data_IF_218484878483
#
_entry.id   IF_218484878483
#
_cell.length_a   1.000
_cell.length_b   1.000
_cell.length_c   1.000
_cell.angle_alpha   90.00
_cell.angle_beta   90.00
_cell.angle_gamma   90.00
#
_symmetry.space_group_name_H-M   'P 1'
#
loop_
_entity.id
_entity.type
_entity.pdbx_description
1 polymer ?
#
# COMPACT_ATOMS: atom_id res chain seq x y z
N UNK A 1 17.23 6.31 8.38
CA UNK A 1 16.04 6.58 8.42
C UNK A 1 16.11 8.51 7.69
N UNK A 2 17.02 9.09 7.98
CA UNK A 2 17.55 10.31 7.64
C UNK A 2 17.28 10.57 6.10
N UNK A 3 18.85 9.97 5.66
CA UNK A 3 18.97 9.46 4.02
C UNK A 3 17.72 9.52 3.38
N UNK A 4 16.72 8.99 3.59
CA UNK A 4 14.99 8.44 2.95
C UNK A 4 14.43 9.55 3.20
N UNK A 5 14.47 10.17 4.43
CA UNK A 5 13.42 11.47 4.70
C UNK A 5 13.69 12.62 3.92
N UNK A 6 15.48 12.98 3.92
CA UNK A 6 16.03 13.99 3.39
C UNK A 6 15.54 13.17 1.58
N UNK A 7 15.47 12.19 1.07
CA UNK A 7 15.54 12.29 -0.14
C UNK A 7 13.66 12.45 -0.34
N UNK A 8 12.85 11.64 -0.03
CA UNK A 8 11.41 12.02 -0.13
C UNK A 8 11.05 13.81 0.40
N UNK A 9 12.05 14.64 0.71
CA UNK A 9 11.77 15.79 1.27
C UNK A 9 12.70 16.58 -0.04
N UNK A 10 13.04 16.37 -0.72
CA UNK A 10 13.67 16.83 -2.02
C UNK A 10 12.74 16.74 -3.28
N UNK A 11 12.17 14.92 -3.44
CA UNK A 11 10.93 14.82 -4.15
C UNK A 11 9.40 15.68 -4.18
N UNK A 12 9.41 15.96 -2.30
CA UNK A 12 7.98 17.01 -2.17
C UNK A 12 8.66 18.37 -2.49
N UNK A 13 9.51 18.97 -2.93
CA UNK A 13 10.06 19.92 -3.60
C UNK A 13 9.36 20.18 -5.10
N UNK A 14 10.08 18.80 -5.98
CA UNK A 14 9.76 18.88 -6.81
C UNK A 14 8.66 18.21 -7.82
N UNK A 15 7.95 17.72 -6.85
CA UNK A 15 5.94 17.29 -7.06
C UNK A 15 5.47 17.54 -5.66
N UNK A 16 4.48 18.48 -5.75
CA UNK A 16 3.90 18.93 -4.97
C UNK A 16 3.25 18.00 -3.83
N UNK A 17 2.42 17.69 -5.15
CA UNK A 17 1.69 16.52 -4.69
C UNK A 17 2.67 15.43 -4.48
N UNK A 18 3.24 14.95 -4.33
CA UNK A 18 4.16 14.16 -3.94
C UNK A 18 3.97 14.02 -2.12
N UNK A 19 3.77 12.57 -1.79
CA UNK A 19 3.34 12.46 -0.25
C UNK A 19 3.87 11.08 0.68
N UNK A 20 4.37 11.52 1.24
CA UNK A 20 5.02 10.06 2.46
C UNK A 20 4.70 10.18 4.11
N UNK A 21 4.68 9.13 4.28
CA UNK A 21 4.80 9.25 5.61
C UNK A 21 5.33 8.31 6.28
N UNK A 22 5.90 8.08 7.39
CA UNK A 22 6.33 7.27 8.20
C UNK A 22 6.18 7.31 9.77
N UNK A 23 6.28 5.60 10.15
CA UNK A 23 5.47 5.76 11.38
C UNK A 23 6.94 4.83 12.18
N UNK A 24 7.39 5.21 13.59
CA UNK A 24 8.39 5.16 14.36
C UNK A 24 7.55 3.96 15.24
N UNK A 25 8.62 3.40 15.94
CA UNK A 25 7.73 2.89 17.14
C UNK A 25 9.45 3.50 17.99
N UNK A 26 8.96 2.92 19.80
CA UNK A 26 9.84 4.12 20.90
C UNK A 26 11.08 3.88 20.98
N UNK A 27 11.62 3.36 20.09
CA UNK A 27 13.31 3.28 19.67
C UNK A 27 13.39 4.20 18.93
N UNK A 28 12.68 4.66 18.22
CA UNK A 28 13.05 5.30 17.33
C UNK A 28 13.60 4.30 15.64
N UNK A 29 12.93 3.44 15.60
CA UNK A 29 12.87 2.42 14.53
C UNK A 29 11.94 3.03 13.43
N UNK A 30 12.21 2.85 12.15
CA UNK A 30 11.02 2.43 11.22
C UNK A 30 10.06 1.43 11.69
N UNK A 31 8.81 1.49 11.76
CA UNK A 31 7.72 0.38 11.69
C UNK A 31 7.21 -0.30 10.26
N UNK A 32 6.20 1.26 10.00
CA UNK A 32 5.88 1.10 8.66
C UNK A 32 6.31 2.13 8.29
N UNK A 33 6.10 2.44 6.61
CA UNK A 33 6.40 3.95 5.86
C UNK A 33 5.75 3.29 4.89
N UNK A 34 4.98 4.37 4.13
CA UNK A 34 4.35 4.66 3.06
C UNK A 34 4.71 5.88 2.23
N UNK A 35 4.70 5.96 0.72
CA UNK A 35 5.35 7.06 -0.21
C UNK A 35 4.61 6.79 -1.51
N UNK A 36 3.92 8.00 -2.07
CA UNK A 36 3.22 8.07 -3.49
C UNK A 36 3.76 9.36 -3.88
N UNK A 37 3.89 9.35 -5.62
CA UNK A 37 4.18 10.54 -6.02
C UNK A 37 2.51 11.21 -6.70
N UNK A 38 2.54 12.31 -7.26
CA UNK A 38 1.86 13.28 -7.13
C UNK A 38 0.59 12.16 -8.60
N UNK A 39 1.26 11.59 -9.60
CA UNK A 39 0.89 11.63 -10.80
C UNK A 39 -0.03 10.10 -10.77
N UNK A 40 0.66 9.46 -9.59
CA UNK A 40 -0.39 8.34 -9.03
C UNK A 40 -1.35 8.76 -8.48
N UNK A 41 -1.50 9.57 -7.44
CA UNK A 41 -2.07 10.28 -6.79
C UNK A 41 -3.71 10.91 -7.78
N UNK A 42 -3.06 11.17 -8.82
CA UNK A 42 -4.10 12.12 -9.83
C UNK A 42 -4.80 10.74 -10.30
N UNK A 43 -4.06 9.99 -10.84
CA UNK A 43 -4.93 8.89 -12.03
C UNK A 43 -5.24 8.19 -10.86
N UNK A 44 -4.73 7.79 -9.47
CA UNK A 44 -5.95 7.07 -8.99
C UNK A 44 -7.52 7.53 -9.15
N UNK A 45 -7.66 8.77 -8.93
CA UNK A 45 -9.01 9.45 -8.35
C UNK A 45 -10.06 8.87 -10.64
N UNK A 46 -9.39 8.23 -11.42
CA UNK A 46 -9.58 8.04 -12.31
C UNK A 46 -9.76 6.55 -12.42
N UNK A 47 -9.18 5.66 -11.76
CA UNK A 47 -8.59 4.39 -11.80
C UNK A 47 -8.82 3.64 -10.95
N UNK A 48 -9.43 3.97 -9.39
CA UNK A 48 -9.65 3.42 -8.58
C UNK A 48 -10.63 2.01 -8.23
N UNK A 49 -10.85 1.69 -9.83
CA UNK A 49 -12.12 0.74 -9.45
C UNK A 49 -11.17 -0.73 -8.93
N UNK A 50 -10.28 -1.23 -8.99
CA UNK A 50 -9.71 -2.27 -8.89
C UNK A 50 -8.29 -2.79 -8.19
N UNK A 51 -8.03 -2.27 -7.03
CA UNK A 51 -7.01 -2.30 -6.49
C UNK A 51 -5.86 -3.67 -6.36
N UNK A 52 -4.75 -4.25 -6.69
CA UNK A 52 -4.16 -5.58 -6.23
C UNK A 52 -3.20 -4.81 -4.80
N UNK A 53 -3.04 -5.42 -4.17
CA UNK A 53 -2.13 -5.09 -2.58
C UNK A 53 -1.59 -6.31 -2.55
N UNK A 54 -0.51 -6.60 -2.25
CA UNK A 54 0.40 -7.79 -1.49
C UNK A 54 1.85 -8.12 -1.33
N UNK A 55 2.11 -8.49 0.01
CA UNK A 55 2.90 -8.00 0.88
C UNK A 55 3.92 -9.00 0.35
N UNK A 56 5.44 -8.55 -0.31
CA UNK A 56 6.27 -9.32 -0.77
C UNK A 56 7.41 -9.32 0.43
N UNK A 57 7.90 -10.45 0.64
CA UNK A 57 8.71 -10.81 1.69
C UNK A 57 10.06 -10.44 1.86
N UNK A 58 10.75 -10.00 2.50
CA UNK A 58 12.11 -9.81 2.80
C UNK A 58 13.19 -9.14 1.24
N UNK A 59 12.47 -8.22 1.00
CA UNK A 59 12.61 -7.16 -0.37
C UNK A 59 13.94 -5.89 0.34
N UNK A 60 14.46 -6.04 1.24
CA UNK A 60 14.91 -5.00 1.68
C UNK A 60 16.08 -4.99 2.69
N UNK A 61 16.99 -5.09 3.18
CA UNK A 61 18.43 -4.88 4.39
C UNK A 61 17.25 -5.15 5.91
N UNK A 62 16.36 -4.74 6.02
CA UNK A 62 16.14 -4.67 7.21
C UNK A 62 14.48 -5.30 7.07
N UNK A 63 14.58 -6.78 6.19
CA UNK A 63 13.72 -7.79 6.34
C UNK A 63 12.59 -7.18 6.03
N UNK A 64 11.77 -5.61 5.66
CA UNK A 64 10.86 -5.65 5.74
C UNK A 64 9.67 -5.65 4.73
N UNK A 65 8.49 -6.27 4.51
CA UNK A 65 7.62 -6.84 3.52
C UNK A 65 7.43 -5.42 2.98
N UNK A 66 7.52 -5.16 1.51
CA UNK A 66 7.26 -4.06 0.39
C UNK A 66 5.59 -4.38 -0.12
N UNK A 67 4.97 -3.63 0.41
CA UNK A 67 3.90 -4.02 -0.54
C UNK A 67 3.29 -2.70 -0.87
N UNK A 68 3.11 -2.89 -2.58
CA UNK A 68 3.18 -2.12 -3.79
C UNK A 68 1.54 -2.12 -3.80
N UNK A 69 0.57 -0.58 -4.08
CA UNK A 69 -1.19 -0.59 -4.43
C UNK A 69 -0.48 -0.45 -5.72
N UNK A 70 -1.52 -1.86 -6.30
CA UNK A 70 -1.44 -1.69 -7.62
C UNK A 70 -2.67 -1.21 -8.52
N UNK A 71 -2.77 -0.78 -9.18
CA UNK A 71 -4.25 -0.44 -10.23
C UNK A 71 -4.02 -0.79 -11.70
N UNK A 72 -4.89 -0.70 -12.31
CA UNK A 72 -4.85 -1.34 -14.34
C UNK A 72 -5.82 -0.05 -14.43
N UNK A 73 -5.18 0.71 -15.66
CA UNK A 73 -5.82 1.48 -16.49
C UNK A 73 -6.76 0.84 -17.67
N UNK A 74 -7.54 1.36 -18.22
CA UNK A 74 -8.69 1.28 -19.34
C UNK A 74 -7.72 0.27 -20.06
N UNK A 75 -6.33 0.59 -20.48
CA UNK A 75 -5.61 -0.13 -20.98
C UNK A 75 -5.06 -1.56 -20.75
N UNK A 76 -5.28 -1.85 -19.64
CA UNK A 76 -5.09 -2.66 -18.76
C UNK A 76 -3.39 -2.71 -18.65
N UNK A 77 -3.07 -1.55 -18.36
CA UNK A 77 -2.06 -1.11 -18.01
C UNK A 77 -1.80 -1.06 -16.67
N UNK A 78 -0.34 -2.07 -15.79
CA UNK A 78 -0.61 -1.54 -14.44
C UNK A 78 0.29 0.00 -14.06
N UNK A 79 -0.90 0.42 -13.44
CA UNK A 79 -0.19 1.87 -12.60
C UNK A 79 -0.22 1.04 -10.75
N UNK A 80 1.27 1.99 -10.79
CA UNK A 80 1.33 1.48 -9.14
C UNK A 80 0.75 3.35 -8.17
N UNK A 81 -0.04 3.07 -6.97
CA UNK A 81 -0.58 4.02 -6.28
C UNK A 81 0.21 4.09 -4.94
N UNK A 82 1.71 4.23 -5.01
CA UNK A 82 2.38 3.95 -3.91
C UNK A 82 3.63 2.43 -3.97
N UNK A 83 4.07 2.04 -2.80
CA UNK A 83 4.30 1.40 -2.30
C UNK A 83 4.06 1.94 -0.66
N UNK A 84 3.93 0.41 0.17
CA UNK A 84 3.86 0.87 1.52
C UNK A 84 5.40 -0.32 2.11
N UNK A 85 5.96 -0.02 3.51
CA UNK A 85 6.99 -0.88 4.08
C UNK A 85 6.45 -1.19 5.38
N UNK A 86 6.16 -2.43 5.78
CA UNK A 86 5.85 -2.89 6.82
C UNK A 86 6.57 -3.35 7.54
N UNK A 87 6.74 -3.65 9.01
CA UNK A 87 7.93 -4.10 10.17
C UNK A 87 7.56 -5.89 10.08
N UNK A 88 5.87 -5.78 10.37
CA UNK A 88 5.45 -6.71 11.05
C UNK A 88 3.94 -7.14 10.27
N UNK A 89 3.65 -8.22 9.78
CA UNK A 89 2.47 -8.39 9.08
C UNK A 89 1.53 -8.69 10.09
N UNK A 90 0.99 -7.60 10.74
CA UNK A 90 -0.06 -7.80 11.80
C UNK A 90 -1.36 -6.59 11.64
N UNK A 91 -2.08 -6.79 12.20
CA UNK A 91 -3.54 -6.37 11.63
C UNK A 91 -3.44 -4.72 11.91
N UNK A 92 -2.31 -3.81 12.70
CA UNK A 92 -1.86 -2.73 13.11
C UNK A 92 -1.20 -1.98 12.36
N UNK A 93 -0.29 -2.49 11.14
CA UNK A 93 0.85 -2.34 10.60
C UNK A 93 -0.33 -2.63 9.02
N UNK A 94 -1.14 -3.30 8.51
CA UNK A 94 -1.96 -3.23 7.42
C UNK A 94 -3.11 -2.03 7.63
N UNK A 95 -3.46 -1.95 8.93
CA UNK A 95 -4.58 -0.65 9.40
C UNK A 95 -3.70 0.74 9.20
N UNK A 96 -2.88 1.12 9.66
CA UNK A 96 -2.07 1.82 9.59
C UNK A 96 -1.51 2.44 8.58
N UNK A 97 -1.55 1.43 7.22
CA UNK A 97 -0.73 1.71 5.62
C UNK A 97 -2.19 1.64 5.29
N UNK A 98 -3.23 1.15 5.48
CA UNK A 98 -4.66 1.12 4.29
C UNK A 98 -5.13 3.04 4.63
N UNK A 99 -5.14 3.03 6.39
CA UNK A 99 -5.43 4.40 6.53
C UNK A 99 -4.59 5.63 5.96
N UNK A 100 -3.30 5.91 5.39
CA UNK A 100 -2.78 6.41 5.40
C UNK A 100 -2.57 6.03 3.83
N UNK A 101 -2.77 5.51 3.00
CA UNK A 101 -3.82 5.30 1.86
C UNK A 101 -4.65 6.15 1.13
N UNK A 102 -5.31 6.05 2.16
CA UNK A 102 -6.84 6.56 2.02
C UNK A 102 -6.60 7.83 2.03
N UNK A 103 -5.84 8.40 3.11
CA UNK A 103 -5.80 9.75 3.49
C UNK A 103 -5.57 10.36 2.11
N UNK A 104 -4.28 10.02 1.58
CA UNK A 104 -3.46 10.31 0.34
C UNK A 104 -4.34 10.46 -0.83
N UNK A 105 -4.81 9.72 -0.62
CA UNK A 105 -5.67 9.38 -1.79
C UNK A 105 -6.97 10.35 -1.86
N UNK A 106 -7.09 11.31 -1.01
CA UNK A 106 -8.54 11.95 -0.57
C UNK A 106 -9.74 11.66 -0.21
N UNK A 107 -9.46 10.73 0.48
CA UNK A 107 -10.37 9.75 1.19
C UNK A 107 -11.65 9.16 0.10
N UNK A 108 -10.47 8.81 -0.89
CA UNK A 108 -11.49 7.87 -1.92
C UNK A 108 -11.11 6.46 -1.20
N UNK A 109 -12.07 5.95 -1.28
CA UNK A 109 -11.73 4.30 -0.93
C UNK A 109 -11.98 3.48 -2.28
N UNK A 110 -11.10 2.52 -2.78
CA UNK A 110 -10.93 1.45 -3.62
C UNK A 110 -12.04 1.12 -3.74
N UNK A 111 -12.90 0.42 -4.79
CA UNK A 111 -14.02 -0.86 -4.79
C UNK A 111 -13.72 -1.74 -4.71
N UNK A 112 -12.68 -2.25 -5.34
CA UNK A 112 -12.60 -3.43 -4.87
C UNK A 112 -10.90 -3.87 -4.49
N UNK A 113 -10.58 -4.57 -3.85
CA UNK A 113 -9.35 -4.63 -3.50
C UNK A 113 -9.00 -6.48 -3.52
N UNK A 114 -7.64 -6.93 -4.28
CA UNK A 114 -7.51 -8.16 -4.55
C UNK A 114 -6.03 -8.12 -3.22
N UNK A 115 -6.10 -8.85 -2.81
CA UNK A 115 -4.73 -9.59 -1.80
C UNK A 115 -4.65 -10.96 -1.66
N UNK A 116 -3.78 -10.93 -1.24
CA UNK A 116 -3.80 -12.77 -0.85
C UNK A 116 -4.80 -13.33 0.60
N UNK A 117 -4.68 -14.36 1.24
CA UNK A 117 -5.74 -14.54 1.43
C UNK A 117 -4.80 -14.52 3.48
N UNK A 118 -3.91 -13.53 3.63
CA UNK A 118 -3.84 -12.83 5.10
C UNK A 118 -5.00 -12.64 5.98
N UNK A 119 -4.79 -12.65 7.43
CA UNK A 119 -6.02 -12.82 8.04
C UNK A 119 -5.58 -11.59 8.63
N UNK A 120 -4.73 -10.52 8.78
CA UNK A 120 -4.08 -9.39 9.12
C UNK A 120 -4.81 -8.44 8.14
N UNK A 121 -4.18 -8.46 7.02
CA UNK A 121 -4.78 -7.82 5.66
C UNK A 121 -6.45 -7.90 5.87
N UNK A 122 -7.25 -8.90 6.00
CA UNK A 122 -8.63 -9.08 5.89
C UNK A 122 -9.32 -7.82 6.97
N UNK A 123 -8.90 -7.95 7.91
CA UNK A 123 -9.51 -7.47 9.15
C UNK A 123 -8.66 -5.54 8.68
N UNK A 124 -7.62 -5.60 8.68
CA UNK A 124 -7.60 -3.90 7.98
C UNK A 124 -8.29 -3.30 6.73
N UNK A 125 -8.46 -4.28 5.88
CA UNK A 125 -9.41 -4.05 4.85
C UNK A 125 -10.51 -3.88 5.84
N UNK A 126 -11.54 -4.50 6.61
CA UNK A 126 -12.90 -4.40 6.86
C UNK A 126 -12.85 -3.48 8.13
N UNK A 127 -12.06 -2.80 8.53
CA UNK A 127 -11.90 -1.36 9.48
C UNK A 127 -12.24 -0.62 8.31
N UNK A 128 -11.14 -0.38 7.20
CA UNK A 128 -10.50 1.20 6.92
C UNK A 128 -11.39 0.91 5.35
N UNK A 129 -11.86 0.01 4.60
CA UNK A 129 -12.32 0.03 3.56
C UNK A 129 -13.41 -0.67 3.48
N UNK A 130 -14.73 -0.50 4.66
CA UNK A 130 -16.10 -1.55 5.00
C UNK A 130 -17.08 -1.72 3.81
N UNK A 131 -16.80 -0.61 2.31
CA UNK A 131 -17.85 -0.87 1.19
C UNK A 131 -16.67 -1.35 -0.18
N UNK A 132 -15.42 -1.82 0.21
CA UNK A 132 -14.38 -2.41 -0.68
C UNK A 132 -15.04 -4.07 -0.80
N UNK A 133 -15.52 -4.41 -2.37
CA UNK A 133 -15.47 -5.60 -1.76
C UNK A 133 -13.86 -6.56 -2.46
N UNK A 134 -13.91 -7.06 -1.00
CA UNK A 134 -12.03 -7.83 -1.21
C UNK A 134 -12.38 -9.08 -1.95
N UNK A 135 -11.20 -9.37 -2.67
CA UNK A 135 -11.03 -10.93 -3.13
C UNK A 135 -9.74 -10.99 -2.87
N UNK A 136 -9.58 -12.50 -3.37
CA UNK A 136 -8.20 -13.16 -3.30
C UNK A 136 -7.69 -13.18 -4.85
N UNK A 137 -6.35 -13.39 -4.75
CA UNK A 137 -5.66 -12.88 -5.76
C UNK A 137 -5.65 -14.37 -6.46
N UNK A 138 -6.20 -14.79 -7.59
CA UNK A 138 -5.99 -15.94 -8.42
C UNK A 138 -5.08 -16.86 -8.49
N UNK A 139 -4.01 -16.13 -8.69
CA UNK A 139 -2.34 -16.84 -8.42
C UNK A 139 -2.20 -17.21 -7.10
N UNK A 140 -2.69 -16.84 -6.25
CA UNK A 140 -2.59 -17.39 -4.73
C UNK A 140 -3.12 -18.34 -4.61
N UNK A 141 -4.41 -18.60 -5.25
CA UNK A 141 -5.42 -19.37 -5.35
C UNK A 141 -4.97 -20.66 -5.74
N UNK A 142 -4.63 -21.05 -7.39
CA UNK A 142 -3.90 -21.56 -8.02
C UNK A 142 -2.71 -22.61 -7.36
N UNK A 143 -1.68 -21.33 -6.92
CA UNK A 143 -0.50 -22.22 -6.12
C UNK A 143 -0.47 -22.80 -4.47
N UNK A 144 -1.83 -22.50 -4.25
CA UNK A 144 -2.31 -22.98 -2.60
C UNK A 144 -3.13 -24.84 -3.08
N UNK A 145 -3.99 -24.40 -3.90
CA UNK A 145 -4.84 -25.89 -4.91
C UNK A 145 -3.98 -26.81 -5.09
N UNK A 146 -2.86 -26.29 -5.80
CA UNK A 146 -1.44 -27.39 -6.45
C UNK A 146 -0.86 -28.04 -5.63
N UNK A 147 -0.79 -27.46 -4.24
CA UNK A 147 0.10 -27.75 -2.94
C UNK A 147 -0.88 -29.02 -2.16
#
# INVERSE_FOLDING_TARGET
IEATIAYFDEKAKEDPDFFYRIRLDDEDRVRNMYWVDGAARRAYTHFRDCISFDATYLTNMYKMPCAPFIGINNHNQSLQFGCGLVRNEDTDGYTWLFKTFLECMGGLAPMNIITDQDFSMRAGIEEVFPLAVHRHCRWHIIKKAEE
#
